data_IF_337482594907
#
_entry.id   IF_337482594907
#
_cell.length_a   1.000
_cell.length_b   1.000
_cell.length_c   1.000
_cell.angle_alpha   90.00
_cell.angle_beta   90.00
_cell.angle_gamma   90.00
#
_symmetry.space_group_name_H-M   'P 1'
#
loop_
_entity.id
_entity.type
_entity.pdbx_description
1 polymer ?
#
# COMPACT_ATOMS: atom_id res chain seq x y z
N UNK A 1 20.89 -17.22 -17.93
CA UNK A 1 21.94 -16.47 -17.37
C UNK A 1 22.27 -17.88 -16.26
N UNK A 2 21.25 -18.45 -15.04
CA UNK A 2 21.73 -19.35 -14.10
C UNK A 2 22.48 -20.18 -15.03
N UNK A 3 22.36 -21.02 -16.06
CA UNK A 3 23.22 -22.50 -16.57
C UNK A 3 24.71 -21.60 -17.05
N UNK A 4 24.84 -20.63 -17.37
CA UNK A 4 26.21 -19.97 -17.64
C UNK A 4 27.12 -19.64 -16.31
N UNK A 5 26.44 -19.07 -15.05
CA UNK A 5 26.85 -19.08 -13.85
C UNK A 5 27.27 -20.30 -13.21
N UNK A 6 26.16 -21.30 -12.85
CA UNK A 6 26.97 -22.79 -13.11
C UNK A 6 28.39 -23.47 -13.82
N UNK A 7 28.12 -23.16 -14.86
CA UNK A 7 29.10 -23.55 -15.42
C UNK A 7 30.68 -22.81 -15.52
N UNK A 8 30.41 -21.38 -14.84
CA UNK A 8 31.92 -21.08 -14.45
C UNK A 8 32.32 -21.25 -13.38
N UNK A 9 31.19 -21.68 -12.25
CA UNK A 9 31.59 -22.01 -10.94
C UNK A 9 32.06 -23.37 -11.29
N UNK A 10 32.25 -23.96 -11.90
CA UNK A 10 32.37 -25.72 -11.96
C UNK A 10 33.69 -25.71 -13.06
N UNK A 11 34.09 -24.53 -13.48
CA UNK A 11 35.57 -24.39 -13.96
C UNK A 11 36.08 -24.83 -12.79
N UNK A 12 36.92 -24.64 -11.79
CA UNK A 12 37.97 -25.01 -10.75
C UNK A 12 37.36 -26.54 -10.67
N UNK A 13 36.41 -27.28 -10.72
CA UNK A 13 36.09 -28.50 -10.67
C UNK A 13 36.83 -29.22 -11.70
N UNK A 14 36.47 -28.80 -12.69
CA UNK A 14 36.55 -29.39 -14.04
C UNK A 14 38.65 -29.37 -14.47
N UNK A 15 39.18 -27.61 -14.16
CA UNK A 15 40.50 -27.54 -13.61
C UNK A 15 41.21 -28.64 -12.71
N UNK A 16 40.85 -29.28 -12.35
CA UNK A 16 41.33 -30.08 -11.32
C UNK A 16 42.02 -29.36 -9.77
N UNK A 17 41.93 -27.79 -9.67
CA UNK A 17 41.66 -27.31 -8.28
C UNK A 17 40.38 -28.24 -7.11
N UNK A 18 41.11 -29.11 -6.35
CA UNK A 18 40.57 -29.54 -5.19
C UNK A 18 40.74 -28.93 -3.85
N UNK A 19 39.08 -27.96 -3.86
CA UNK A 19 39.18 -27.67 -2.44
C UNK A 19 39.61 -28.91 -1.01
N UNK A 20 39.73 -28.87 -0.24
CA UNK A 20 40.02 -29.50 0.94
C UNK A 20 38.17 -29.87 1.27
N UNK A 21 38.32 -30.63 2.22
CA UNK A 21 36.82 -30.80 3.05
C UNK A 21 36.56 -30.08 4.06
N UNK A 22 37.17 -29.31 4.41
CA UNK A 22 37.05 -28.39 5.35
C UNK A 22 37.29 -26.92 4.94
N UNK A 23 37.22 -26.84 3.44
CA UNK A 23 37.17 -25.57 2.72
C UNK A 23 35.67 -25.68 1.94
N UNK A 24 35.34 -26.75 1.82
CA UNK A 24 34.08 -26.90 0.97
C UNK A 24 33.22 -26.89 1.80
N UNK A 25 33.23 -27.22 3.63
CA UNK A 25 32.34 -26.41 4.95
C UNK A 25 32.02 -25.10 4.89
N UNK A 26 33.58 -24.21 4.27
CA UNK A 26 33.45 -23.17 4.42
C UNK A 26 32.46 -22.61 3.95
N UNK A 27 32.42 -23.11 2.42
CA UNK A 27 31.69 -22.63 1.03
C UNK A 27 30.03 -23.21 1.19
N UNK A 28 29.58 -24.11 2.06
CA UNK A 28 28.41 -24.27 2.43
C UNK A 28 27.70 -23.08 3.63
N UNK A 29 28.50 -22.64 4.30
CA UNK A 29 27.77 -21.40 5.19
C UNK A 29 27.73 -20.27 4.13
N UNK A 30 28.29 -19.35 2.99
CA UNK A 30 28.81 -18.66 2.02
C UNK A 30 26.97 -19.21 1.19
N UNK A 31 26.57 -19.94 0.72
CA UNK A 31 25.35 -20.11 0.05
C UNK A 31 24.18 -19.58 0.85
N UNK A 32 23.56 -19.79 1.78
CA UNK A 32 22.56 -19.69 2.15
C UNK A 32 22.67 -17.85 2.88
N UNK A 33 23.69 -17.30 3.18
CA UNK A 33 24.27 -16.06 3.37
C UNK A 33 23.66 -15.44 2.01
N UNK A 34 24.24 -15.48 1.22
CA UNK A 34 23.62 -15.29 -0.74
C UNK A 34 22.45 -15.09 -0.67
N UNK A 35 21.49 -16.43 -0.91
CA UNK A 35 20.53 -16.89 -0.26
C UNK A 35 19.22 -16.05 0.18
N UNK A 36 20.15 -15.47 1.44
CA UNK A 36 18.83 -15.02 2.46
C UNK A 36 19.24 -13.28 2.00
N UNK A 37 20.09 -12.95 1.31
CA UNK A 37 20.27 -11.29 0.57
C UNK A 37 19.36 -11.24 -0.10
N UNK A 38 19.38 -12.60 -1.22
CA UNK A 38 18.43 -12.92 -2.37
C UNK A 38 17.38 -12.80 -2.01
N UNK A 39 16.68 -13.43 -1.47
CA UNK A 39 14.96 -13.46 -0.78
C UNK A 39 14.60 -12.23 0.09
N UNK A 40 15.17 -11.56 0.82
CA UNK A 40 15.22 -10.43 1.14
C UNK A 40 14.78 -8.94 -0.43
N UNK A 41 15.76 -9.11 -1.05
CA UNK A 41 15.34 -8.10 -2.04
C UNK A 41 13.98 -8.74 -2.96
N UNK A 42 14.01 -10.16 -2.98
CA UNK A 42 12.41 -10.30 -3.30
C UNK A 42 11.12 -10.13 -2.94
N UNK A 43 11.47 -10.16 -1.43
CA UNK A 43 10.17 -9.66 -0.53
C UNK A 43 10.07 -8.19 -0.81
N UNK A 44 10.93 -7.68 -0.27
CA UNK A 44 10.86 -6.00 -1.07
C UNK A 44 9.93 -5.86 -2.01
N UNK A 45 10.35 -6.07 -3.00
CA UNK A 45 9.57 -6.54 -4.32
C UNK A 45 8.28 -6.71 -4.21
N UNK A 46 7.66 -8.29 -4.03
CA UNK A 46 6.71 -8.30 -3.60
C UNK A 46 5.63 -7.67 -2.71
N UNK A 47 6.40 -6.78 -1.76
CA UNK A 47 5.73 -5.87 -0.85
C UNK A 47 5.54 -4.79 -1.77
N UNK A 48 6.47 -3.50 -2.61
CA UNK A 48 6.81 -2.71 -2.97
C UNK A 48 4.97 -2.97 -4.20
N UNK A 49 4.92 -4.21 -4.95
CA UNK A 49 4.13 -4.66 -6.23
C UNK A 49 3.08 -4.11 -5.56
N UNK A 50 2.66 -5.58 -4.17
CA UNK A 50 1.60 -5.56 -3.44
C UNK A 50 0.81 -4.55 -3.26
N UNK A 51 1.24 -3.21 -2.64
CA UNK A 51 1.42 -1.96 -1.70
C UNK A 51 0.58 -1.12 -3.18
N UNK A 52 1.37 -0.94 -4.60
CA UNK A 52 1.08 -0.46 -5.81
C UNK A 52 -0.25 -0.46 -5.93
N UNK A 53 -0.60 -2.09 -5.92
CA UNK A 53 -1.71 -2.48 -6.15
C UNK A 53 -2.71 -2.31 -5.71
N UNK A 54 -2.78 -2.52 -4.35
CA UNK A 54 -3.66 -1.97 -2.97
C UNK A 54 -3.75 -0.05 -3.16
N UNK A 55 -3.25 0.60 -3.33
CA UNK A 55 -2.64 1.93 -3.32
C UNK A 55 -3.97 2.58 -4.34
N UNK A 56 -4.04 2.07 -5.45
CA UNK A 56 -5.29 2.33 -6.51
C UNK A 56 -6.37 2.14 -5.97
N UNK A 57 -6.81 1.57 -5.44
CA UNK A 57 -8.08 1.00 -4.60
C UNK A 57 -8.20 1.50 -3.60
N UNK A 58 -7.36 1.31 -2.80
CA UNK A 58 -7.37 2.78 -1.37
C UNK A 58 -7.70 4.21 -1.94
N UNK A 59 -7.54 4.56 -2.89
CA UNK A 59 -7.23 6.05 -3.45
C UNK A 59 -8.86 6.46 -3.82
N UNK A 60 -9.28 4.95 -4.28
CA UNK A 60 -10.69 4.72 -4.99
C UNK A 60 -11.65 4.93 -4.11
N UNK A 61 -11.47 4.12 -3.06
CA UNK A 61 -12.42 4.07 -1.49
C UNK A 61 -12.42 4.99 -0.55
N UNK A 62 -11.24 6.25 -0.70
CA UNK A 62 -10.90 7.48 0.15
C UNK A 62 -11.90 8.51 -0.99
N UNK A 63 -11.63 8.76 -2.62
CA UNK A 63 -12.28 9.44 -3.11
C UNK A 63 -14.01 9.03 -3.45
N UNK A 64 -14.47 7.85 -3.09
CA UNK A 64 -15.66 7.29 -2.92
C UNK A 64 -16.51 7.92 -1.66
N UNK A 65 -15.42 7.83 -0.52
CA UNK A 65 -16.09 8.38 0.95
C UNK A 65 -16.30 9.90 0.61
N UNK A 66 -15.48 10.87 0.15
CA UNK A 66 -15.87 12.27 -0.53
C UNK A 66 -17.20 11.94 -1.47
N UNK A 67 -17.31 11.19 -2.16
CA UNK A 67 -18.56 11.77 -2.98
C UNK A 67 -19.53 11.37 -2.30
N UNK A 68 -19.53 10.54 -1.40
CA UNK A 68 -20.76 9.63 -0.70
C UNK A 68 -21.03 10.82 0.33
N UNK A 69 -20.25 11.66 1.46
CA UNK A 69 -20.28 12.63 1.68
C UNK A 69 -21.20 14.07 1.08
N UNK A 70 -20.63 13.98 -0.41
CA UNK A 70 -21.17 15.15 -1.14
C UNK A 70 -22.65 14.89 -1.55
N UNK A 71 -22.83 13.61 -2.00
CA UNK A 71 -24.30 12.57 -2.37
C UNK A 71 -25.20 13.37 -0.89
N UNK A 72 -24.90 12.53 0.17
CA UNK A 72 -25.72 12.58 1.43
C UNK A 72 -25.51 14.59 1.76
N UNK A 73 -25.15 14.78 1.59
CA UNK A 73 -25.37 16.45 1.73
C UNK A 73 -26.32 17.07 0.53
N UNK A 74 -26.26 16.39 -0.66
CA UNK A 74 -27.00 17.26 -1.80
C UNK A 74 -28.43 16.38 -1.54
N UNK A 75 -28.31 15.42 -1.03
CA UNK A 75 -30.10 14.56 -0.71
C UNK A 75 -30.55 14.88 0.52
N UNK A 76 -29.65 16.04 1.44
CA UNK A 76 -30.62 16.42 2.29
C UNK A 76 -31.39 18.02 1.61
N UNK A 77 -31.08 18.48 0.46
CA UNK A 77 -31.92 19.48 0.03
C UNK A 77 -32.68 19.20 -0.47
N UNK A 78 -32.93 17.67 -1.30
CA UNK A 78 -34.27 17.12 -1.68
C UNK A 78 -35.33 16.42 -0.75
N UNK A 79 -34.62 16.71 1.06
CA UNK A 79 -35.84 16.31 1.91
C UNK A 79 -36.66 17.08 2.34
N UNK A 80 -37.49 16.99 3.48
CA UNK A 80 -38.17 17.79 3.90
C UNK A 80 -37.85 18.95 4.77
N UNK A 81 -36.41 19.17 4.76
CA UNK A 81 -35.86 20.04 5.33
C UNK A 81 -35.30 21.29 4.32
N UNK A 82 -35.77 20.97 3.33
CA UNK A 82 -35.17 22.50 2.02
C UNK A 82 -36.78 22.29 1.32
N UNK A 83 -37.51 21.53 1.24
CA UNK A 83 -39.28 21.28 0.46
C UNK A 83 -40.05 22.56 1.15
N UNK A 84 -40.67 22.93 0.62
CA UNK A 84 -41.66 23.98 1.16
C UNK A 84 -43.35 23.08 1.10
N UNK A 85 -43.30 21.89 1.99
CA UNK A 85 -44.35 21.35 1.57
C UNK A 85 -45.32 21.37 2.58
N UNK A 86 -46.51 21.78 2.12
CA UNK A 86 -47.50 22.40 3.13
C UNK A 86 -47.80 21.88 4.36
N UNK A 87 -47.10 22.08 5.75
CA UNK A 87 -47.48 21.22 6.42
C UNK A 87 -45.90 20.89 7.70
N UNK A 88 -44.28 20.95 6.71
CA UNK A 88 -43.37 21.16 7.58
C UNK A 88 -43.06 22.44 8.10
N UNK A 89 -42.26 22.32 9.52
CA UNK A 89 -42.59 23.91 10.06
C UNK A 89 -41.62 25.11 9.23
N UNK A 90 -42.50 26.06 9.16
CA UNK A 90 -42.05 27.09 8.18
C UNK A 90 -41.32 27.83 9.26
N UNK A 91 -40.12 27.15 10.08
CA UNK A 91 -39.55 27.38 11.33
C UNK A 91 -38.27 28.23 10.96
N UNK A 92 -37.75 29.31 11.60
CA UNK A 92 -36.87 29.40 10.93
C UNK A 92 -35.23 29.16 11.00
N UNK A 93 -35.76 27.71 11.76
CA UNK A 93 -34.89 26.51 12.06
C UNK A 93 -34.38 25.72 10.81
N UNK A 94 -35.80 25.64 10.48
CA UNK A 94 -35.54 24.47 9.15
C UNK A 94 -35.02 25.07 7.68
N UNK A 95 -35.20 26.75 7.35
CA UNK A 95 -34.54 27.57 6.52
C UNK A 95 -33.15 27.65 6.84
N UNK A 96 -32.48 27.80 8.10
CA UNK A 96 -31.17 27.94 8.40
C UNK A 96 -30.35 26.36 8.21
N UNK A 97 -30.87 25.45 8.37
CA UNK A 97 -30.44 24.12 7.99
C UNK A 97 -30.72 24.22 6.74
N UNK A 98 -31.23 24.19 5.89
CA UNK A 98 -31.74 24.48 4.47
C UNK A 98 -30.65 25.11 3.55
N UNK A 99 -30.28 26.25 4.24
CA UNK A 99 -29.16 27.25 3.62
C UNK A 99 -28.04 26.67 4.34
N UNK A 100 -27.04 25.58 5.51
CA UNK A 100 -26.15 25.36 5.73
C UNK A 100 -26.15 23.99 4.88
N UNK A 101 -26.96 23.10 4.72
CA UNK A 101 -26.95 21.87 3.69
C UNK A 101 -26.23 22.75 1.99
N UNK A 102 -26.73 23.95 1.84
CA UNK A 102 -26.87 24.58 0.37
C UNK A 102 -25.28 24.97 0.86
N UNK A 103 -24.92 25.61 1.44
CA UNK A 103 -23.19 25.99 1.34
C UNK A 103 -22.62 24.94 1.45
N UNK A 104 -22.66 23.89 2.57
CA UNK A 104 -22.02 22.97 2.71
C UNK A 104 -21.66 21.77 1.01
N UNK A 105 -23.02 21.90 0.24
CA UNK A 105 -23.02 21.23 -0.89
C UNK A 105 -22.16 21.99 -2.14
N UNK A 106 -22.33 23.35 -1.65
CA UNK A 106 -21.70 24.37 -2.73
C UNK A 106 -19.82 24.19 -2.51
N UNK A 107 -19.84 24.03 -1.07
CA UNK A 107 -18.37 23.20 -0.75
C UNK A 107 -17.32 22.54 -0.97
N UNK A 108 -18.19 21.58 -0.76
CA UNK A 108 -18.04 20.34 -1.27
C UNK A 108 -17.47 19.82 -2.72
N UNK A 109 -18.91 20.28 -3.81
CA UNK A 109 -18.23 20.48 -5.00
C UNK A 109 -17.57 21.45 -5.99
N UNK A 110 -17.30 22.49 -4.92
CA UNK A 110 -15.87 23.52 -5.24
C UNK A 110 -14.36 22.32 -5.63
N UNK A 111 -14.52 20.86 -4.74
CA UNK A 111 -13.24 20.35 -4.35
C UNK A 111 -13.23 19.51 -5.49
N UNK A 112 -11.83 19.23 -5.52
CA UNK A 112 -11.46 18.06 -6.68
C UNK A 112 -10.86 16.68 -5.84
N UNK A 113 -12.28 16.15 -5.19
CA UNK A 113 -12.09 14.59 -4.94
C UNK A 113 -10.53 13.79 -5.33
N UNK A 114 -10.17 13.91 -6.38
CA UNK A 114 -9.20 13.38 -6.42
C UNK A 114 -7.48 13.17 -5.90
N UNK A 115 -7.80 14.90 -5.61
CA UNK A 115 -6.48 15.04 -4.98
C UNK A 115 -6.52 14.33 -3.76
N UNK A 116 -7.30 13.93 -2.73
CA UNK A 116 -7.60 13.64 -1.21
C UNK A 116 -7.55 14.71 -0.02
N UNK A 117 -8.10 15.69 -0.29
CA UNK A 117 -8.11 17.17 0.32
C UNK A 117 -8.28 16.64 1.81
N UNK A 118 -7.05 17.80 2.75
CA UNK A 118 -7.33 17.48 4.31
C UNK A 118 -8.48 18.31 4.83
N UNK A 119 -9.72 17.75 4.29
CA UNK A 119 -10.86 17.93 5.00
C UNK A 119 -11.84 17.21 6.10
N UNK A 120 -11.90 17.95 7.27
CA UNK A 120 -13.02 17.33 8.59
C UNK A 120 -13.90 17.99 8.51
N UNK A 121 -15.26 17.44 9.28
CA UNK A 121 -16.56 18.10 9.46
C UNK A 121 -16.11 19.60 9.63
N UNK A 122 -15.48 19.51 10.35
CA UNK A 122 -14.78 21.91 10.68
C UNK A 122 -14.87 22.25 9.51
N UNK A 123 -14.17 22.12 8.32
CA UNK A 123 -14.23 22.38 7.25
C UNK A 123 -15.17 23.14 6.03
N UNK A 124 -16.57 22.34 7.27
CA UNK A 124 -17.44 22.83 6.69
C UNK A 124 -18.20 24.14 7.16
N UNK A 125 -18.93 24.86 6.70
CA UNK A 125 -19.58 26.21 7.28
C UNK A 125 -20.02 25.61 8.71
N UNK A 126 -19.97 27.05 9.38
CA UNK A 126 -20.15 26.65 10.82
C UNK A 126 -21.58 27.60 11.23
N UNK A 127 -22.12 26.48 11.97
CA UNK A 127 -23.35 26.13 12.58
C UNK A 127 -23.96 27.09 13.56
N UNK A 128 -24.21 28.09 13.34
CA UNK A 128 -24.26 29.19 14.29
C UNK A 128 -26.39 29.33 14.73
N UNK A 129 -26.46 28.43 14.34
CA UNK A 129 -28.28 28.50 14.81
C UNK A 129 -28.30 26.86 15.48
N UNK A 130 -30.06 26.96 15.70
CA UNK A 130 -30.27 25.70 16.63
C UNK A 130 -30.35 24.16 15.81
N UNK A 131 -29.42 23.48 15.79
CA UNK A 131 -29.28 22.21 15.09
C UNK A 131 -30.39 20.96 15.78
N UNK A 132 -31.08 21.34 16.53
CA UNK A 132 -32.01 20.15 16.43
C UNK A 132 -32.69 19.42 15.95
N UNK A 133 -33.16 19.86 14.64
CA UNK A 133 -33.40 19.39 13.61
C UNK A 133 -32.55 18.99 13.15
N UNK A 134 -31.40 18.76 12.85
CA UNK A 134 -30.26 18.06 12.27
C UNK A 134 -29.10 17.81 13.04
N UNK A 135 -29.63 17.19 14.67
CA UNK A 135 -28.45 16.52 14.80
C UNK A 135 -28.11 15.50 14.89
N UNK A 136 -29.23 14.42 14.24
CA UNK A 136 -28.66 13.39 13.76
C UNK A 136 -28.19 13.21 12.18
N UNK A 137 -28.22 14.34 11.38
CA UNK A 137 -27.14 14.39 10.31
C UNK A 137 -25.97 15.03 10.28
N UNK A 138 -25.73 15.50 11.67
CA UNK A 138 -24.73 16.72 11.77
C UNK A 138 -24.05 14.85 12.65
N UNK A 139 -23.85 14.50 13.26
CA UNK A 139 -23.77 13.19 13.91
C UNK A 139 -23.07 12.38 12.62
N UNK A 140 -23.91 12.02 11.86
CA UNK A 140 -23.95 10.90 10.46
C UNK A 140 -22.82 11.28 9.80
N UNK A 141 -22.43 12.79 9.29
CA UNK A 141 -22.05 13.48 8.55
C UNK A 141 -20.41 13.51 9.22
N UNK A 142 -20.47 13.74 10.56
CA UNK A 142 -19.16 13.38 11.41
C UNK A 142 -18.48 12.03 11.13
N UNK A 143 -19.23 11.14 11.31
CA UNK A 143 -18.91 9.59 11.32
C UNK A 143 -18.48 9.21 9.38
N UNK A 144 -19.13 10.14 8.97
CA UNK A 144 -18.76 9.99 7.27
C UNK A 144 -17.24 10.25 6.98
N UNK A 145 -16.66 11.87 7.55
CA UNK A 145 -15.46 12.60 7.98
C UNK A 145 -14.65 11.77 8.39
N UNK A 146 -14.95 11.08 9.78
CA UNK A 146 -14.08 10.60 10.14
C UNK A 146 -13.50 9.13 9.08
N UNK A 147 -14.54 8.60 8.76
CA UNK A 147 -14.39 7.51 8.04
C UNK A 147 -13.52 7.50 6.79
N UNK A 148 -14.22 8.94 6.20
CA UNK A 148 -13.34 9.24 4.79
C UNK A 148 -11.20 9.63 5.22
N UNK A 149 -11.24 10.18 6.75
CA UNK A 149 -9.91 10.59 7.13
C UNK A 149 -9.22 9.18 7.60
N UNK A 150 -9.59 8.31 7.99
CA UNK A 150 -9.37 6.53 8.13
C UNK A 150 -8.87 6.23 6.72
N UNK A 151 -9.67 6.21 5.72
CA UNK A 151 -9.08 5.71 4.55
C UNK A 151 -8.44 6.38 4.07
N UNK A 152 -8.42 7.70 3.88
CA UNK A 152 -7.24 8.74 3.25
C UNK A 152 -5.90 8.04 3.92
N UNK A 153 -5.94 8.03 5.33
CA UNK A 153 -4.38 7.60 5.96
C UNK A 153 -4.33 6.27 5.86
N UNK A 154 -4.91 5.22 6.06
CA UNK A 154 -4.51 3.60 5.34
C UNK A 154 -4.14 4.18 3.60
N UNK A 155 -4.48 4.89 2.34
CA UNK A 155 -3.83 5.08 1.37
C UNK A 155 -2.66 5.80 1.71
N UNK A 156 -1.87 6.82 2.65
CA UNK A 156 -1.23 7.43 2.67
C UNK A 156 -0.18 6.23 3.39
N UNK A 157 -0.57 5.90 3.81
CA UNK A 157 0.18 4.67 4.39
C UNK A 157 0.84 3.61 3.75
N UNK A 158 0.14 3.24 2.74
CA UNK A 158 0.36 2.49 1.73
C UNK A 158 1.50 2.64 0.66
N UNK A 159 1.35 4.31 0.02
CA UNK A 159 1.78 4.84 -0.62
C UNK A 159 3.41 5.26 -0.03
N UNK A 160 3.59 4.93 1.17
CA UNK A 160 5.08 5.17 1.93
C UNK A 160 5.36 3.87 1.22
N UNK A 161 4.68 2.68 1.88
CA UNK A 161 5.29 0.88 1.64
C UNK A 161 5.48 0.74 -0.32
N UNK A 162 4.72 1.86 -1.01
CA UNK A 162 5.63 1.37 -2.37
C UNK A 162 7.26 2.05 -2.82
N UNK A 163 7.32 2.43 -1.67
CA UNK A 163 8.82 3.41 -1.82
C UNK A 163 9.70 2.64 -1.04
N UNK A 164 10.51 2.06 -2.22
CA UNK A 164 11.64 1.17 -1.33
C UNK A 164 12.48 1.93 -1.08
N UNK A 165 13.59 1.48 0.36
CA UNK A 165 14.82 2.14 0.37
C UNK A 165 15.79 2.23 -0.40
N UNK A 166 16.76 3.02 -0.18
CA UNK A 166 17.71 3.12 -1.27
C UNK A 166 18.69 1.83 -1.46
N UNK A 167 19.02 0.43 -0.34
CA UNK A 167 18.95 -0.28 0.07
C UNK A 167 18.46 -1.69 -0.11
N UNK A 168 17.08 -1.49 0.06
CA UNK A 168 16.44 -2.08 -0.87
C UNK A 168 16.32 -2.47 -2.24
N UNK A 169 16.64 -1.00 -2.65
CA UNK A 169 16.82 -1.03 -4.19
C UNK A 169 17.95 -1.82 -4.67
N UNK A 170 18.98 -1.94 -4.23
CA UNK A 170 20.50 -2.31 -4.55
C UNK A 170 20.04 -4.06 -4.67
N UNK A 171 19.46 -4.26 -3.63
CA UNK A 171 19.35 -5.96 -2.74
C UNK A 171 17.93 -6.68 -4.12
N UNK A 172 17.26 -5.43 -4.49
CA UNK A 172 15.95 -5.86 -5.50
C UNK A 172 17.38 -6.49 -7.04
N UNK A 173 18.13 -5.30 -7.49
CA UNK A 173 18.85 -5.39 -8.47
C UNK A 173 19.64 -6.61 -8.39
N UNK A 174 20.21 -6.84 -7.45
CA UNK A 174 21.05 -7.73 -7.14
C UNK A 174 20.65 -9.61 -7.23
N UNK A 175 19.23 -9.55 -6.30
CA UNK A 175 18.89 -10.54 -6.14
C UNK A 175 18.30 -11.45 -7.01
N UNK A 176 18.14 -11.40 -8.00
CA UNK A 176 18.05 -13.08 -8.94
C UNK A 176 19.30 -13.16 -9.12
N UNK A 177 20.75 -12.08 -9.35
CA UNK A 177 21.63 -12.85 -9.66
C UNK A 177 22.20 -13.13 -8.42
N UNK A 178 21.81 -12.90 -7.21
CA UNK A 178 22.90 -13.55 -5.69
C UNK A 178 21.92 -14.89 -5.91
N UNK A 179 20.47 -15.14 -6.11
CA UNK A 179 19.54 -16.68 -5.47
C UNK A 179 20.29 -17.62 -7.26
N UNK A 180 21.04 -17.16 -8.38
CA UNK A 180 21.50 -17.37 -9.03
C UNK A 180 23.07 -18.10 -8.43
N UNK A 181 23.84 -17.33 -7.89
CA UNK A 181 24.98 -17.65 -7.22
C UNK A 181 24.94 -18.60 -6.24
N UNK A 182 24.06 -18.63 -5.40
CA UNK A 182 23.38 -19.38 -4.59
C UNK A 182 23.44 -21.28 -4.63
N UNK A 183 22.55 -20.99 -5.71
CA UNK A 183 21.85 -22.06 -6.47
C UNK A 183 23.58 -22.70 -7.00
N UNK A 184 24.00 -21.89 -7.44
CA UNK A 184 25.24 -22.23 -8.51
C UNK A 184 26.27 -22.91 -7.70
N UNK A 185 26.55 -22.24 -6.37
CA UNK A 185 27.53 -22.86 -5.69
C UNK A 185 27.27 -24.11 -4.94
N UNK A 186 25.97 -23.96 -4.62
CA UNK A 186 25.54 -25.52 -3.69
C UNK A 186 25.16 -26.28 -4.93
N UNK A 187 24.97 -26.37 -6.02
CA UNK A 187 24.68 -27.50 -7.05
C UNK A 187 26.89 -27.89 -6.80
N UNK A 188 27.42 -26.23 -7.59
CA UNK A 188 28.94 -27.38 -7.46
C UNK A 188 29.79 -27.88 -6.18
N UNK A 189 29.14 -27.47 -5.06
CA UNK A 189 29.45 -28.31 -4.01
C UNK A 189 29.32 -29.24 -3.77
N UNK A 190 27.89 -29.88 -3.95
CA UNK A 190 27.35 -31.67 -3.94
C UNK A 190 28.27 -32.20 -5.12
N UNK A 191 28.40 -31.42 -6.37
CA UNK A 191 29.34 -32.15 -7.69
C UNK A 191 30.31 -32.74 -6.61
N UNK A 192 31.13 -31.61 -6.31
CA UNK A 192 32.61 -31.75 -5.61
C UNK A 192 32.66 -33.11 -4.88
N UNK A 193 31.96 -33.30 -3.66
CA UNK A 193 31.45 -33.96 -2.54
C UNK A 193 31.19 -35.57 -3.47
N UNK A 194 31.03 -35.48 -4.60
CA UNK A 194 30.32 -36.48 -5.41
C UNK A 194 31.70 -36.87 -6.00
N UNK A 195 32.35 -35.89 -6.25
CA UNK A 195 33.55 -37.15 -7.17
C UNK A 195 34.57 -36.85 -6.24
N UNK A 196 34.59 -36.73 -5.15
CA UNK A 196 35.65 -37.03 -3.77
C UNK A 196 35.29 -38.18 -3.50
N UNK A 197 34.28 -38.84 -3.31
CA UNK A 197 33.63 -39.82 -2.58
C UNK A 197 33.94 -40.77 -3.70
N UNK A 198 34.02 -40.85 -5.30
CA UNK A 198 34.16 -41.35 -6.22
C UNK A 198 35.44 -41.72 -6.19
N UNK A 199 36.21 -40.88 -5.93
CA UNK A 199 37.76 -40.84 -6.18
C UNK A 199 38.63 -41.77 -4.74
N UNK A 200 37.65 -41.83 -3.76
CA UNK A 200 38.15 -42.93 -2.50
C UNK A 200 37.44 -44.05 -2.55
N UNK A 201 37.37 -44.32 -3.54
CA UNK A 201 36.68 -46.19 -3.44
C UNK A 201 37.08 -46.64 -4.41
#
# INVERSE_FOLDING_TARGET
>A
MTLLLTGVLHIPLWCGKNLSKVQWKKVDYLWPLVAGIGLMGTVSEVRSRVASDWAETEHTRAVLSLESINKYTSNQLESFLCTNEKGVDEGVESQQSCAWFLESTLYLRSMNFNELPNITFDSLPKITFSSGLIESNIMYLEGMFDNYQSQKHVYETTMLETKKHPLEEAFWYLSPYLICIAISVRVTKVSAELKMEKQNS
#
